data_IF_226096419327
#
_entry.id   IF_226096419327
#
_cell.length_a   1.000
_cell.length_b   1.000
_cell.length_c   1.000
_cell.angle_alpha   90.00
_cell.angle_beta   90.00
_cell.angle_gamma   90.00
#
_symmetry.space_group_name_H-M   'P 1'
#
loop_
_entity.id
_entity.type
_entity.pdbx_description
1 polymer ?
#
# COMPACT_ATOMS: atom_id res chain seq x y z
N UNK A 1 30.92 23.84 -3.11
CA UNK A 1 29.40 23.42 -3.01
C UNK A 1 28.31 23.50 -4.34
N UNK A 2 29.04 24.85 -4.45
CA UNK A 2 28.04 24.75 -6.35
C UNK A 2 28.36 23.71 -7.47
N UNK A 3 29.33 23.76 -7.13
CA UNK A 3 30.21 22.51 -8.38
C UNK A 3 29.99 21.27 -8.12
N UNK A 4 29.85 20.80 -6.64
CA UNK A 4 29.56 19.36 -6.47
C UNK A 4 27.55 19.02 -6.63
N UNK A 5 26.83 20.20 -6.53
CA UNK A 5 25.20 20.25 -6.46
C UNK A 5 25.04 20.48 -7.99
N UNK A 6 25.86 20.99 -8.92
CA UNK A 6 25.78 20.68 -10.17
C UNK A 6 26.02 19.57 -10.81
N UNK A 7 27.26 18.78 -10.11
CA UNK A 7 27.73 17.84 -10.86
C UNK A 7 26.82 16.70 -10.66
N UNK A 8 25.98 16.79 -9.21
CA UNK A 8 25.10 15.68 -8.75
C UNK A 8 23.86 15.52 -9.57
N UNK A 9 23.03 16.86 -9.83
CA UNK A 9 22.39 17.05 -10.78
C UNK A 9 22.27 16.94 -12.10
N UNK A 10 23.80 16.90 -12.86
CA UNK A 10 23.83 15.94 -14.31
C UNK A 10 23.75 14.71 -13.89
N UNK A 11 24.54 14.12 -12.95
CA UNK A 11 24.61 12.76 -12.61
C UNK A 11 23.18 11.99 -12.86
N UNK A 12 22.33 12.84 -11.79
CA UNK A 12 21.09 12.50 -11.11
C UNK A 12 20.40 12.08 -12.89
N UNK A 13 20.93 13.48 -13.29
CA UNK A 13 20.08 13.66 -15.23
C UNK A 13 20.03 12.54 -15.86
N UNK A 14 21.49 11.95 -15.83
CA UNK A 14 21.72 10.63 -16.97
C UNK A 14 21.71 10.20 -16.50
N UNK A 15 21.66 9.51 -15.11
CA UNK A 15 20.73 8.06 -14.73
C UNK A 15 19.19 8.43 -14.74
N UNK A 16 18.63 9.55 -14.46
CA UNK A 16 17.38 9.99 -14.94
C UNK A 16 16.89 8.79 -16.46
N UNK A 17 17.73 9.69 -17.29
CA UNK A 17 17.74 9.62 -19.04
C UNK A 17 18.06 8.10 -19.08
N UNK A 18 18.64 7.68 -18.52
CA UNK A 18 19.56 6.15 -18.88
C UNK A 18 18.34 4.87 -18.38
N UNK A 19 18.07 5.56 -17.22
CA UNK A 19 16.84 4.54 -16.29
C UNK A 19 15.70 4.31 -17.26
N UNK A 20 15.18 6.01 -17.53
CA UNK A 20 14.12 5.64 -18.04
C UNK A 20 14.33 5.21 -19.77
N UNK A 21 15.16 5.21 -20.40
CA UNK A 21 15.62 4.68 -21.81
C UNK A 21 15.52 3.11 -21.70
N UNK A 22 16.32 2.46 -20.35
CA UNK A 22 16.58 1.17 -20.12
C UNK A 22 15.61 0.51 -19.40
N UNK A 23 15.11 1.10 -18.27
CA UNK A 23 13.45 0.55 -17.92
C UNK A 23 12.32 1.26 -18.10
N UNK A 24 12.33 2.30 -19.12
CA UNK A 24 10.73 2.74 -19.50
C UNK A 24 10.15 1.60 -20.84
N UNK A 25 10.98 1.07 -21.73
CA UNK A 25 10.68 0.30 -22.83
C UNK A 25 10.24 -0.91 -22.14
N UNK A 26 10.95 -1.84 -20.96
CA UNK A 26 10.79 -2.70 -20.34
C UNK A 26 8.91 -2.88 -19.61
N UNK A 27 9.20 -1.43 -19.17
CA UNK A 27 7.52 -1.15 -18.26
C UNK A 27 6.14 -0.93 -19.53
N UNK A 28 6.65 -0.41 -20.61
CA UNK A 28 5.91 -0.26 -21.66
C UNK A 28 5.83 -1.41 -22.26
N UNK A 29 6.16 -2.13 -22.60
CA UNK A 29 6.21 -3.74 -23.05
C UNK A 29 4.69 -4.47 -21.99
N UNK A 30 5.88 -4.66 -20.89
CA UNK A 30 5.05 -4.96 -19.54
C UNK A 30 3.29 -4.31 -19.73
N UNK A 31 2.92 -3.49 -19.88
CA UNK A 31 1.34 -2.44 -19.59
C UNK A 31 1.05 -2.67 -20.61
N UNK A 32 1.24 -2.70 -22.04
CA UNK A 32 1.22 -3.03 -23.50
C UNK A 32 0.66 -4.51 -23.39
N UNK A 33 1.52 -5.16 -23.01
CA UNK A 33 0.91 -6.94 -22.51
C UNK A 33 -0.43 -7.20 -21.15
N UNK A 34 -0.50 -6.44 -20.29
CA UNK A 34 -1.31 -6.02 -19.39
C UNK A 34 -2.99 -5.82 -20.33
N UNK A 35 -2.72 -4.50 -20.77
CA UNK A 35 -3.11 -3.76 -22.06
C UNK A 35 -4.19 -5.13 -23.29
N UNK A 36 -3.50 -5.83 -23.60
CA UNK A 36 -3.67 -6.57 -24.78
C UNK A 36 -4.58 -7.96 -24.27
N UNK A 37 -3.92 -8.32 -23.05
CA UNK A 37 -4.56 -9.32 -21.92
C UNK A 37 -6.37 -8.92 -21.72
N UNK A 38 -6.69 -8.02 -20.93
CA UNK A 38 -7.43 -7.11 -20.71
C UNK A 38 -8.51 -7.36 -21.78
N UNK A 39 -7.80 -6.45 -22.96
CA UNK A 39 -8.85 -6.08 -24.06
C UNK A 39 -9.00 -7.47 -24.74
N UNK A 40 -8.52 -8.68 -24.75
CA UNK A 40 -8.58 -9.57 -25.25
C UNK A 40 -9.71 -10.43 -24.42
N UNK A 41 -9.40 -10.48 -23.01
CA UNK A 41 -10.93 -10.69 -22.07
C UNK A 41 -12.05 -9.92 -22.21
N UNK A 42 -11.69 -8.72 -22.23
CA UNK A 42 -13.01 -7.88 -22.90
C UNK A 42 -14.06 -8.07 -24.12
N UNK A 43 -13.02 -8.42 -25.52
CA UNK A 43 -13.59 -8.84 -26.71
C UNK A 43 -13.96 -9.98 -26.47
N UNK A 44 -13.80 -10.80 -25.63
CA UNK A 44 -13.91 -12.50 -25.13
C UNK A 44 -15.44 -12.39 -24.69
N UNK A 45 -16.03 -11.22 -24.22
CA UNK A 45 -17.07 -11.34 -23.17
C UNK A 45 -17.15 -11.58 -21.60
N UNK A 46 -16.26 -11.69 -21.58
CA UNK A 46 -15.67 -12.25 -19.89
C UNK A 46 -15.21 -11.59 -19.03
N UNK A 47 -15.86 -10.58 -19.08
CA UNK A 47 -15.62 -9.53 -18.16
C UNK A 47 -15.25 -9.67 -16.39
N UNK A 48 -15.74 -10.97 -16.18
CA UNK A 48 -15.71 -11.10 -14.41
C UNK A 48 -14.77 -11.79 -14.51
N UNK A 49 -13.64 -12.82 -15.12
CA UNK A 49 -12.08 -12.71 -15.44
C UNK A 49 -11.47 -12.06 -15.29
N UNK A 50 -11.78 -10.58 -15.64
CA UNK A 50 -10.63 -9.50 -15.29
C UNK A 50 -10.14 -10.02 -13.71
N UNK A 51 -11.27 -9.98 -12.48
CA UNK A 51 -10.62 -9.60 -11.53
C UNK A 51 -9.48 -11.26 -10.67
N UNK A 52 -9.07 -12.31 -12.00
CA UNK A 52 -7.95 -13.11 -11.47
C UNK A 52 -6.87 -12.11 -11.53
N UNK A 53 -6.99 -10.88 -12.37
CA UNK A 53 -5.60 -10.35 -12.46
C UNK A 53 -5.73 -8.88 -11.35
N UNK A 54 -6.95 -8.41 -11.48
CA UNK A 54 -7.20 -7.26 -10.88
C UNK A 54 -6.73 -7.70 -9.35
N UNK A 55 -7.44 -8.59 -8.26
CA UNK A 55 -7.58 -8.56 -7.17
C UNK A 55 -5.87 -8.57 -6.81
N UNK A 56 -5.32 -9.61 -7.26
CA UNK A 56 -3.99 -10.06 -6.94
C UNK A 56 -2.89 -8.32 -7.16
N UNK A 57 -2.91 -8.53 -8.45
CA UNK A 57 -2.21 -6.58 -8.69
C UNK A 57 -2.69 -5.51 -8.04
N UNK A 58 -3.83 -5.63 -7.41
CA UNK A 58 -3.94 -4.62 -6.37
C UNK A 58 -3.53 -4.76 -4.95
N UNK A 59 -3.32 -6.17 -4.35
CA UNK A 59 -2.99 -6.44 -3.11
C UNK A 59 -1.30 -5.87 -3.46
N UNK A 60 -0.89 -6.46 -4.83
CA UNK A 60 0.35 -5.73 -4.64
C UNK A 60 1.13 -4.19 -5.55
N UNK A 61 -0.40 -3.29 -5.03
CA UNK A 61 0.01 -1.69 -5.62
C UNK A 61 0.30 -1.40 -6.76
N UNK A 62 0.03 -2.24 -7.75
CA UNK A 62 -0.52 -2.18 -9.18
C UNK A 62 -1.63 -1.78 -9.64
N UNK A 63 -2.20 -1.16 -8.75
CA UNK A 63 -3.74 -0.42 -9.32
C UNK A 63 -3.41 0.37 -9.74
N UNK A 64 -3.24 1.81 -9.72
CA UNK A 64 -3.00 2.62 -10.14
C UNK A 64 -2.41 2.52 -11.82
N UNK A 65 -1.51 1.60 -12.38
CA UNK A 65 -0.65 0.98 -13.19
C UNK A 65 -2.51 0.39 -14.32
N UNK A 66 -2.77 -0.57 -13.49
CA UNK A 66 -4.41 -0.87 -14.37
C UNK A 66 -5.32 -0.06 -14.39
N UNK A 67 -5.35 0.83 -13.48
CA UNK A 67 -6.27 1.98 -13.16
C UNK A 67 -6.26 3.06 -14.44
N UNK A 68 -4.92 3.81 -14.19
CA UNK A 68 -4.38 4.71 -15.14
C UNK A 68 -4.36 4.30 -16.53
N UNK A 69 -3.86 3.08 -16.74
CA UNK A 69 -2.68 2.77 -18.04
C UNK A 69 -4.34 1.65 -18.79
N UNK A 70 -5.25 1.51 -18.67
CA UNK A 70 -6.26 0.55 -19.51
C UNK A 70 -7.41 1.06 -19.20
N UNK A 71 -8.04 0.63 -17.52
CA UNK A 71 -9.77 0.90 -17.30
C UNK A 71 -10.39 2.53 -18.06
N UNK A 72 -9.37 3.44 -17.76
CA UNK A 72 -10.02 4.73 -17.65
C UNK A 72 -9.59 5.40 -19.10
N UNK A 73 -8.76 4.95 -19.87
CA UNK A 73 -8.65 5.05 -21.74
C UNK A 73 -10.12 4.75 -22.02
N UNK A 74 -10.08 3.19 -21.87
CA UNK A 74 -10.91 2.29 -22.32
C UNK A 74 -12.43 2.76 -21.92
N UNK A 75 -12.48 3.53 -20.49
CA UNK A 75 -14.05 3.61 -20.47
C UNK A 75 -14.15 4.90 -20.39
N UNK A 76 -13.60 5.91 -20.35
CA UNK A 76 -13.77 7.00 -21.26
C UNK A 76 -14.22 7.24 -22.83
N UNK A 77 -13.21 6.44 -23.68
CA UNK A 77 -13.71 5.95 -24.94
C UNK A 77 -15.61 5.25 -24.73
N UNK A 78 -15.75 4.48 -23.99
CA UNK A 78 -17.08 3.89 -23.96
C UNK A 78 -17.84 4.82 -23.89
N UNK A 79 -17.74 5.56 -22.39
CA UNK A 79 -18.62 6.30 -22.20
C UNK A 79 -19.22 8.12 -23.11
N UNK A 80 -17.84 8.20 -23.39
CA UNK A 80 -18.24 8.88 -24.42
C UNK A 80 -19.19 9.08 -25.58
N UNK A 81 -19.56 7.39 -25.92
CA UNK A 81 -20.49 6.97 -26.67
C UNK A 81 -21.99 6.75 -26.63
N UNK A 82 -21.66 5.80 -25.12
CA UNK A 82 -22.67 5.16 -24.12
C UNK A 82 -23.64 6.11 -23.14
N UNK A 83 -22.91 7.04 -22.69
CA UNK A 83 -22.64 7.72 -21.34
C UNK A 83 -22.15 7.16 -20.10
N UNK A 84 -21.86 5.99 -19.95
CA UNK A 84 -21.25 5.27 -18.72
C UNK A 84 -20.10 4.22 -19.16
N UNK A 85 -19.98 3.45 -18.55
CA UNK A 85 -18.49 2.49 -18.67
C UNK A 85 -18.74 1.54 -17.34
N UNK A 86 -18.46 0.38 -17.71
CA UNK A 86 -18.39 -1.17 -16.58
C UNK A 86 -17.00 -0.73 -16.16
N UNK A 87 -16.10 0.01 -16.90
CA UNK A 87 -14.51 -0.45 -16.81
C UNK A 87 -14.66 0.65 -15.62
N UNK A 88 -15.22 1.81 -15.56
CA UNK A 88 -14.54 2.85 -14.32
C UNK A 88 -15.49 1.76 -13.01
N UNK A 89 -16.07 0.63 -12.79
CA UNK A 89 -16.32 -0.15 -11.97
C UNK A 89 -15.38 -1.32 -11.57
N UNK A 90 -14.39 -1.66 -12.57
CA UNK A 90 -14.37 -3.44 -12.25
C UNK A 90 -13.26 -3.50 -10.88
N UNK A 91 -12.02 -2.56 -11.26
CA UNK A 91 -11.49 -2.76 -10.20
C UNK A 91 -11.71 -1.49 -9.35
N UNK A 92 -12.29 -0.73 -8.91
CA UNK A 92 -12.61 0.44 -7.87
C UNK A 92 -13.73 -0.30 -6.86
N UNK A 93 -14.40 -1.33 -7.44
CA UNK A 93 -15.16 -1.79 -6.88
C UNK A 93 -15.31 -2.02 -4.74
N UNK A 94 -16.10 -1.28 -4.14
CA UNK A 94 -15.37 -1.32 -2.79
C UNK A 94 -16.24 -2.93 -2.13
N UNK A 95 -17.29 -3.88 -2.63
CA UNK A 95 -17.65 -4.51 -2.50
C UNK A 95 -17.12 -5.63 -1.88
N UNK A 96 -15.84 -6.61 -2.48
CA UNK A 96 -14.98 -7.51 -1.91
C UNK A 96 -14.15 -6.67 -0.52
N UNK A 97 -13.77 -6.14 -0.82
CA UNK A 97 -12.83 -5.42 0.55
C UNK A 97 -13.59 -5.58 1.53
N UNK A 98 -14.97 -4.63 1.26
CA UNK A 98 -15.95 -4.80 2.26
C UNK A 98 -16.52 -5.82 2.81
N UNK A 99 -16.31 -7.22 1.93
CA UNK A 99 -16.59 -8.35 2.68
C UNK A 99 -15.97 -9.04 3.30
N UNK A 100 -14.71 -8.95 2.91
CA UNK A 100 -13.13 -9.25 3.59
C UNK A 100 -13.49 -8.31 5.09
N UNK A 101 -13.76 -7.05 4.93
CA UNK A 101 -13.46 -6.16 6.63
C UNK A 101 -14.66 -6.72 7.67
N UNK A 102 -15.70 -7.12 6.58
CA UNK A 102 -16.69 -7.49 7.85
C UNK A 102 -16.51 -8.95 8.36
N UNK A 103 -16.06 -10.04 7.08
CA UNK A 103 -15.41 -11.48 7.72
C UNK A 103 -14.59 -11.41 9.25
N UNK A 104 -13.64 -10.32 8.93
CA UNK A 104 -12.55 -10.57 10.32
C UNK A 104 -13.44 -9.53 11.47
N UNK A 105 -14.34 -8.73 11.12
CA UNK A 105 -15.32 -8.40 12.62
C UNK A 105 -15.62 -9.38 13.04
N UNK A 106 -16.43 -9.90 12.43
CA UNK A 106 -17.35 -11.40 12.85
C UNK A 106 -16.25 -12.20 13.55
N UNK A 107 -15.55 -12.67 12.82
CA UNK A 107 -15.13 -14.41 12.68
C UNK A 107 -13.38 -13.68 12.80
N UNK A 108 -12.93 -12.96 12.71
CA UNK A 108 -10.99 -12.46 12.98
C UNK A 108 -11.15 -12.86 14.22
N UNK A 109 -9.75 -12.76 14.35
CA UNK A 109 -9.11 -13.40 15.73
C UNK A 109 -8.22 -11.76 16.13
N UNK A 110 -7.83 -11.48 17.46
CA UNK A 110 -6.27 -11.10 17.90
C UNK A 110 -6.86 -8.99 17.58
N UNK A 111 -5.60 -8.61 16.56
CA UNK A 111 -5.32 -7.04 16.49
C UNK A 111 -6.62 -6.83 15.21
N UNK A 112 -6.29 -8.21 14.09
CA UNK A 112 -7.07 -7.88 13.04
C UNK A 112 -8.68 -8.04 12.92
N UNK A 113 -9.56 -8.52 14.02
CA UNK A 113 -10.91 -8.46 14.44
C UNK A 113 -10.73 -6.93 15.30
N UNK A 114 -10.03 -6.69 16.20
CA UNK A 114 -10.10 -5.34 16.90
C UNK A 114 -10.09 -3.52 15.98
N UNK A 115 -9.19 -4.41 14.62
CA UNK A 115 -9.44 -2.84 14.27
C UNK A 115 -9.67 -2.86 12.63
N UNK A 116 -10.66 -4.47 12.36
CA UNK A 116 -11.44 -4.64 10.86
C UNK A 116 -12.40 -3.31 10.65
N UNK A 117 -13.33 -2.81 11.96
CA UNK A 117 -14.44 -2.28 11.58
C UNK A 117 -13.97 -0.36 11.48
N UNK A 118 -12.66 -0.49 12.21
CA UNK A 118 -11.83 1.30 11.64
C UNK A 118 -11.47 0.96 10.12
N UNK A 119 -10.92 -0.02 9.66
CA UNK A 119 -10.70 -0.05 8.37
C UNK A 119 -11.53 -0.35 7.53
N UNK A 120 -12.76 -1.20 7.63
CA UNK A 120 -14.22 -0.87 6.88
C UNK A 120 -14.77 0.38 6.90
N UNK A 121 -14.81 0.97 7.72
CA UNK A 121 -15.22 2.49 7.75
C UNK A 121 -14.30 3.44 6.78
N UNK A 122 -13.25 3.62 6.98
CA UNK A 122 -12.34 4.30 5.67
C UNK A 122 -11.91 3.40 4.83
N UNK A 123 -12.19 2.54 4.42
CA UNK A 123 -12.14 1.43 2.96
C UNK A 123 -13.75 1.87 1.98
N UNK A 124 -14.59 1.90 3.19
CA UNK A 124 -15.37 1.73 2.19
C UNK A 124 -16.57 3.32 1.93
N UNK A 125 -16.44 4.23 2.80
CA UNK A 125 -16.73 5.57 2.69
C UNK A 125 -15.65 6.62 2.36
N UNK A 126 -14.13 5.96 2.91
CA UNK A 126 -13.49 6.66 2.47
C UNK A 126 -13.00 6.77 1.02
N UNK A 127 -13.03 5.61 0.55
CA UNK A 127 -12.45 5.44 -0.84
C UNK A 127 -11.07 4.73 -0.73
N UNK A 128 -10.66 4.58 0.11
CA UNK A 128 -9.19 3.79 0.78
C UNK A 128 -8.77 2.13 0.49
N UNK A 129 -8.71 1.64 -0.78
CA UNK A 129 -8.32 0.13 -0.84
C UNK A 129 -7.33 -0.38 -0.20
N UNK A 130 -6.35 0.29 0.16
CA UNK A 130 -5.16 -0.26 0.70
C UNK A 130 -5.45 -0.87 1.82
N UNK A 131 -5.91 -0.29 2.69
CA UNK A 131 -6.60 -0.63 4.11
C UNK A 131 -6.92 -1.89 4.44
N UNK A 132 -7.32 -2.66 3.20
CA UNK A 132 -7.54 -4.59 3.75
C UNK A 132 -6.41 -5.11 3.01
N UNK A 133 -5.59 -4.64 2.71
CA UNK A 133 -4.63 -5.33 2.00
C UNK A 133 -3.83 -6.15 3.10
N UNK A 134 -3.60 -5.98 4.64
CA UNK A 134 -2.66 -6.67 5.90
C UNK A 134 -3.29 -7.23 5.72
N UNK A 135 -4.95 -7.61 5.68
CA UNK A 135 -5.47 -9.01 6.21
C UNK A 135 -5.35 -10.12 4.98
N UNK A 136 -5.38 -9.57 3.60
CA UNK A 136 -5.27 -10.50 2.46
C UNK A 136 -3.64 -11.01 2.79
N UNK A 137 -2.74 -10.13 3.07
CA UNK A 137 -1.25 -10.46 3.33
C UNK A 137 -1.33 -11.62 4.72
N UNK A 138 -1.76 -11.44 5.35
CA UNK A 138 -1.61 -12.12 6.89
C UNK A 138 -2.44 -13.60 6.82
N UNK A 139 -3.19 -13.40 5.76
CA UNK A 139 -4.09 -14.42 5.34
C UNK A 139 -4.12 -14.95 3.76
N UNK A 140 -3.63 -15.12 3.25
CA UNK A 140 -2.88 -15.47 1.77
C UNK A 140 -3.98 -16.17 0.74
N UNK A 141 -5.23 -16.86 1.59
CA UNK A 141 -6.00 -17.74 1.00
C UNK A 141 -7.41 -17.45 0.45
N UNK A 142 -7.58 -15.69 1.83
CA UNK A 142 -8.49 -14.72 1.31
C UNK A 142 -8.53 -14.14 -0.22
N UNK A 143 -7.20 -14.43 -0.92
CA UNK A 143 -7.27 -13.84 -2.11
C UNK A 143 -8.46 -14.29 -2.91
N UNK A 144 -8.86 -15.57 -2.83
CA UNK A 144 -9.70 -16.56 -3.89
C UNK A 144 -11.10 -16.09 -3.25
N UNK A 145 -11.09 -15.31 -2.00
CA UNK A 145 -12.50 -14.61 -1.69
C UNK A 145 -12.61 -13.62 -2.48
N UNK A 146 -11.33 -12.53 -2.39
CA UNK A 146 -11.34 -11.57 -3.04
C UNK A 146 -11.66 -11.58 -4.56
N UNK A 147 -11.17 -12.66 -5.21
CA UNK A 147 -11.25 -12.74 -6.69
C UNK A 147 -12.65 -13.03 -7.14
N UNK A 148 -12.97 -14.21 -5.91
CA UNK A 148 -14.89 -14.61 -6.61
C UNK A 148 -15.69 -13.57 -6.14
N UNK A 149 -15.10 -12.54 -5.14
CA UNK A 149 -16.61 -11.58 -5.02
C UNK A 149 -16.21 -10.02 -6.20
N UNK A 150 -15.20 -9.94 -6.70
CA UNK A 150 -14.83 -9.41 -7.76
C UNK A 150 -15.35 -9.59 -8.94
N UNK A 151 -15.13 -11.09 -9.14
CA UNK A 151 -15.92 -11.84 -9.80
C UNK A 151 -17.43 -11.53 -9.98
N UNK A 152 -18.43 -11.97 -8.69
CA UNK A 152 -19.73 -12.12 -8.71
C UNK A 152 -19.95 -10.22 -8.91
N UNK A 153 -19.52 -9.75 -8.06
CA UNK A 153 -19.90 -8.01 -8.65
C UNK A 153 -19.85 -7.43 -9.95
N UNK A 154 -18.45 -7.81 -11.04
CA UNK A 154 -18.25 -7.59 -12.30
C UNK A 154 -19.33 -8.23 -13.12
N UNK A 155 -19.93 -9.39 -12.47
CA UNK A 155 -20.72 -10.15 -13.33
C UNK A 155 -22.21 -9.60 -12.68
N UNK A 156 -22.57 -9.64 -11.75
CA UNK A 156 -23.78 -8.48 -11.16
C UNK A 156 -24.24 -7.39 -12.34
N UNK A 157 -22.86 -6.28 -12.62
CA UNK A 157 -22.97 -5.12 -13.37
C UNK A 157 -23.14 -5.89 -14.80
N UNK A 158 -22.60 -6.51 -14.91
CA UNK A 158 -22.62 -6.68 -16.84
C UNK A 158 -24.39 -7.53 -16.99
N UNK A 159 -24.74 -8.10 -15.95
CA UNK A 159 -26.08 -8.44 -16.25
C UNK A 159 -27.20 -7.21 -15.90
N UNK A 160 -26.76 -6.60 -15.09
CA UNK A 160 -27.94 -5.19 -15.16
C UNK A 160 -27.56 -4.16 -15.89
N UNK A 161 -26.67 -4.06 -16.66
CA UNK A 161 -26.13 -3.00 -17.74
C UNK A 161 -25.49 -2.01 -16.48
N UNK A 162 -24.56 -2.22 -15.37
CA UNK A 162 -24.16 -1.19 -14.44
C UNK A 162 -23.07 -0.57 -15.18
N UNK A 163 -23.04 0.81 -15.00
CA UNK A 163 -21.52 1.59 -15.45
C UNK A 163 -21.39 2.87 -14.86
N UNK A 164 -20.42 3.68 -14.63
CA UNK A 164 -20.25 4.84 -13.72
C UNK A 164 -20.10 6.01 -15.06
N UNK A 165 -20.41 7.19 -14.63
CA UNK A 165 -20.33 8.24 -15.97
C UNK A 165 -18.26 8.82 -16.07
N UNK A 166 -17.66 8.34 -15.03
CA UNK A 166 -16.67 8.61 -14.85
C UNK A 166 -15.71 7.76 -14.01
N UNK A 167 -14.42 7.77 -14.06
CA UNK A 167 -13.75 7.25 -13.05
C UNK A 167 -13.73 7.27 -10.93
N UNK A 168 -13.99 6.93 -10.19
CA UNK A 168 -14.15 7.28 -8.85
C UNK A 168 -13.00 7.39 -7.73
N UNK A 169 -12.89 8.39 -7.81
CA UNK A 169 -11.53 8.62 -7.10
C UNK A 169 -11.81 10.08 -5.97
N UNK A 170 -11.98 9.36 -4.39
CA UNK A 170 -11.56 8.16 -4.24
C UNK A 170 -12.35 7.54 -4.42
N UNK A 171 -12.43 5.74 -4.44
CA UNK A 171 -13.04 4.81 -4.51
C UNK A 171 -14.20 4.38 -3.95
N UNK A 172 -14.72 5.37 -3.45
CA UNK A 172 -15.39 5.22 -1.89
C UNK A 172 -16.88 4.75 -3.00
N UNK A 173 -18.16 4.49 -1.45
CA UNK A 173 -19.73 4.31 -2.37
C UNK A 173 -20.20 5.30 -2.65
N UNK A 174 -19.67 6.36 -1.99
CA UNK A 174 -20.40 7.93 -2.45
C UNK A 174 -19.73 8.35 -3.74
N UNK A 175 -18.57 8.04 -4.18
CA UNK A 175 -17.84 8.67 -5.30
C UNK A 175 -18.92 7.25 -6.80
N UNK A 176 -19.14 6.37 -6.02
CA UNK A 176 -19.95 5.42 -6.68
C UNK A 176 -20.83 5.56 -6.96
N UNK A 177 -21.76 5.91 -6.36
CA UNK A 177 -23.54 6.19 -6.43
C UNK A 177 -23.44 7.64 -6.78
N UNK A 178 -22.37 8.71 -6.42
CA UNK A 178 -22.78 10.39 -7.24
C UNK A 178 -22.32 10.13 -8.90
N UNK A 179 -21.50 9.31 -9.44
CA UNK A 179 -21.21 9.01 -11.09
C UNK A 179 -21.92 7.95 -11.40
N UNK A 180 -23.08 7.17 -10.83
CA UNK A 180 -23.83 6.79 -11.62
C UNK A 180 -24.81 7.28 -12.05
N UNK A 181 -24.90 6.97 -13.43
CA UNK A 181 -26.44 7.54 -14.02
C UNK A 181 -27.24 7.31 -13.48
N UNK A 182 -28.85 7.88 -14.23
CA UNK A 182 -29.89 7.99 -13.66
C UNK A 182 -30.47 6.42 -14.25
N UNK A 183 -30.98 5.81 -13.45
CA UNK A 183 -31.55 3.97 -13.77
C UNK A 183 -30.46 3.16 -13.78
N UNK A 184 -28.76 2.89 -13.32
CA UNK A 184 -28.35 2.39 -12.93
C UNK A 184 -27.85 1.84 -11.33
N UNK A 185 -28.64 2.67 -10.70
CA UNK A 185 -28.53 2.59 -9.48
C UNK A 185 -28.50 1.33 -8.57
N UNK A 186 -29.98 0.49 -9.33
CA UNK A 186 -30.07 -1.06 -9.00
C UNK A 186 -28.78 -1.48 -9.18
N UNK A 187 -28.06 -1.83 -10.53
CA UNK A 187 -26.92 -2.30 -10.90
C UNK A 187 -25.80 -2.13 -9.96
N UNK A 188 -25.23 -0.73 -9.55
CA UNK A 188 -24.71 -0.54 -9.14
C UNK A 188 -24.45 -1.30 -7.40
N UNK A 189 -25.66 -0.78 -6.83
CA UNK A 189 -26.29 -1.42 -5.33
C UNK A 189 -26.17 -2.97 -5.69
N UNK A 190 -26.53 -3.24 -6.42
CA UNK A 190 -26.59 -4.91 -6.43
C UNK A 190 -25.49 -5.65 -6.39
N UNK A 191 -24.86 -4.97 -7.53
CA UNK A 191 -23.10 -5.63 -7.71
C UNK A 191 -22.32 -5.30 -6.72
N UNK A 192 -21.87 -4.10 -6.36
CA UNK A 192 -21.56 -3.73 -4.35
C UNK A 192 -21.56 -5.19 -3.88
N UNK A 193 -23.29 -5.36 -3.67
CA UNK A 193 -23.36 -6.58 -2.41
C UNK A 193 -23.23 -7.66 -2.98
N UNK A 194 -23.57 -8.25 -4.11
CA UNK A 194 -22.92 -9.23 -4.75
C UNK A 194 -21.47 -9.90 -4.37
N UNK A 195 -20.38 -8.56 -4.65
CA UNK A 195 -19.17 -8.71 -4.31
C UNK A 195 -18.91 -8.80 -2.65
N UNK A 196 -19.77 -8.34 -1.84
CA UNK A 196 -19.40 -7.79 -0.72
C UNK A 196 -20.03 -9.35 0.19
N UNK A 197 -21.31 -9.84 -0.67
CA UNK A 197 -22.05 -11.05 -0.06
C UNK A 197 -20.85 -12.54 -0.12
N UNK A 198 -20.67 -12.74 -1.16
CA UNK A 198 -19.41 -13.57 -1.68
C UNK A 198 -17.94 -13.75 -0.97
N UNK A 199 -17.67 -12.61 -0.71
CA UNK A 199 -16.17 -12.27 -0.18
C UNK A 199 -16.53 -12.85 1.39
N UNK A 200 -17.42 -11.75 1.50
CA UNK A 200 -17.73 -12.33 3.17
C UNK A 200 -18.19 -13.76 3.60
N UNK A 201 -18.78 -14.42 2.73
CA UNK A 201 -19.38 -16.05 3.01
C UNK A 201 -17.88 -16.54 3.12
N UNK A 202 -17.13 -16.86 1.76
CA UNK A 202 -15.71 -17.68 1.36
C UNK A 202 -14.80 -16.88 2.73
N UNK A 203 -14.75 -15.55 2.76
CA UNK A 203 -13.55 -15.35 4.13
C UNK A 203 -14.48 -16.11 5.67
N UNK A 204 -15.59 -15.59 5.94
CA UNK A 204 -15.80 -16.06 6.93
C UNK A 204 -15.83 -17.90 7.37
N UNK A 205 -16.01 -18.39 6.00
CA UNK A 205 -15.69 -20.00 5.79
C UNK A 205 -14.20 -20.27 6.36
N UNK A 206 -13.52 -19.43 5.61
CA UNK A 206 -12.00 -19.52 5.77
C UNK A 206 -11.64 -19.48 7.02
N UNK A 207 -11.91 -18.47 8.17
CA UNK A 207 -11.29 -18.08 8.88
C UNK A 207 -11.89 -18.69 10.08
N UNK A 208 -13.38 -19.13 10.15
CA UNK A 208 -13.83 -20.37 10.82
C UNK A 208 -13.12 -22.01 11.14
N UNK A 209 -12.98 -22.24 9.94
CA UNK A 209 -11.67 -23.58 9.93
C UNK A 209 -10.21 -23.54 10.02
N UNK A 210 -9.95 -22.19 10.53
CA UNK A 210 -8.91 -21.89 11.32
C UNK A 210 -8.52 -22.47 12.89
N UNK A 211 -7.49 -23.43 13.11
CA UNK A 211 -7.24 -23.64 14.60
C UNK A 211 -5.84 -22.63 14.77
N UNK A 212 -6.01 -21.75 14.47
CA UNK A 212 -5.05 -20.72 15.41
C UNK A 212 -5.37 -20.44 16.84
N UNK A 213 -4.35 -20.11 17.68
CA UNK A 213 -4.10 -19.65 18.81
C UNK A 213 -4.49 -17.65 18.93
N UNK A 214 -4.68 -17.13 20.17
CA UNK A 214 -4.91 -15.71 19.54
C UNK A 214 -3.78 -15.33 19.77
N UNK A 215 -2.42 -15.71 20.32
CA UNK A 215 -0.90 -14.93 20.45
C UNK A 215 -0.81 -15.03 18.91
N UNK A 216 -0.68 -15.93 18.33
CA UNK A 216 -0.11 -16.61 17.14
C UNK A 216 -0.86 -15.07 16.60
N UNK A 217 -1.98 -14.56 16.15
CA UNK A 217 -2.86 -13.62 15.21
C UNK A 217 -2.11 -12.43 15.32
N UNK A 218 -1.94 -11.92 16.76
CA UNK A 218 -1.39 -10.24 16.86
C UNK A 218 0.18 -10.53 16.37
N UNK A 219 1.18 -11.45 16.22
CA UNK A 219 2.28 -10.90 15.63
C UNK A 219 2.00 -10.87 14.05
N UNK A 220 1.53 -11.91 13.77
CA UNK A 220 1.28 -12.49 12.27
C UNK A 220 0.65 -11.20 11.52
N UNK A 221 -0.57 -10.23 12.28
CA UNK A 221 -1.25 -9.17 11.77
C UNK A 221 -0.22 -7.57 11.25
N UNK A 222 0.21 -7.67 12.66
CA UNK A 222 1.69 -6.63 13.18
C UNK A 222 2.55 -6.83 11.66
N UNK A 223 3.23 -8.12 11.47
CA UNK A 223 4.16 -7.73 10.62
C UNK A 223 3.61 -7.72 9.06
N UNK A 224 2.15 -8.34 8.92
CA UNK A 224 1.74 -7.85 7.31
C UNK A 224 1.48 -6.55 7.26
N UNK A 225 0.92 -5.77 8.22
CA UNK A 225 0.95 -4.17 8.74
C UNK A 225 2.24 -4.10 7.93
N UNK A 226 3.11 -3.64 8.75
CA UNK A 226 4.39 -3.61 7.95
C UNK A 226 5.02 -3.70 7.06
N UNK A 227 4.95 -5.10 6.66
CA UNK A 227 5.05 -5.56 4.87
C UNK A 227 4.66 -4.20 3.90
N UNK A 228 2.91 -4.54 4.20
CA UNK A 228 2.41 -3.15 3.38
C UNK A 228 2.72 -1.82 3.44
N UNK A 229 3.59 -1.15 4.40
CA UNK A 229 4.07 -0.15 4.77
C UNK A 229 5.04 0.13 4.25
N UNK A 230 5.95 -0.76 4.06
CA UNK A 230 6.80 -1.34 3.29
C UNK A 230 7.29 -1.29 1.61
N UNK A 231 6.39 -2.24 1.41
CA UNK A 231 5.99 -2.38 0.09
C UNK A 231 5.13 -0.71 -0.78
N UNK A 232 4.58 -0.17 0.14
CA UNK A 232 4.16 1.58 -0.13
C UNK A 232 5.67 2.26 0.03
N UNK A 233 6.59 1.80 0.55
CA UNK A 233 7.23 2.97 0.37
C UNK A 233 8.85 2.32 -0.30
N UNK A 234 8.49 1.11 -1.22
CA UNK A 234 9.67 0.83 -2.29
C UNK A 234 9.44 1.85 -3.40
N UNK A 235 9.92 2.84 -3.35
CA UNK A 235 10.42 4.17 -4.20
C UNK A 235 10.49 5.61 -3.76
N UNK A 236 10.60 5.13 -2.06
CA UNK A 236 10.94 5.89 -1.03
C UNK A 236 12.32 5.47 -0.01
N UNK A 237 13.33 5.67 0.04
CA UNK A 237 14.08 5.22 0.56
C UNK A 237 15.77 4.16 0.36
N UNK A 238 16.18 3.94 0.11
CA UNK A 238 16.71 2.40 0.27
C UNK A 238 17.93 2.55 1.37
N UNK A 239 17.78 1.84 2.20
CA UNK A 239 18.76 1.70 3.22
C UNK A 239 20.28 0.94 2.87
N UNK A 240 20.33 0.98 1.59
CA UNK A 240 22.04 0.08 0.78
C UNK A 240 22.90 1.20 0.64
N UNK A 241 22.42 2.53 0.79
CA UNK A 241 23.40 4.01 1.00
C UNK A 241 23.58 4.36 2.11
N UNK A 242 23.31 4.06 3.29
CA UNK A 242 23.08 4.65 4.24
C UNK A 242 24.57 4.59 5.65
N UNK A 243 25.13 5.60 5.03
CA UNK A 243 26.49 5.94 5.61
C UNK A 243 26.74 7.16 6.81
N UNK A 244 25.46 7.78 7.48
CA UNK A 244 25.35 8.73 8.53
C UNK A 244 23.70 8.12 9.57
N UNK A 245 23.83 8.49 10.69
CA UNK A 245 22.42 7.74 11.21
C UNK A 245 22.94 9.15 12.36
N UNK A 246 22.04 9.95 12.33
CA UNK A 246 22.07 10.90 13.47
C UNK A 246 20.35 10.88 14.55
N UNK A 247 21.34 10.73 15.44
CA UNK A 247 20.46 10.17 17.06
C UNK A 247 20.00 11.84 17.63
N UNK A 248 18.97 11.98 17.51
CA UNK A 248 18.25 13.30 17.84
C UNK A 248 17.20 13.32 19.24
N UNK A 249 17.90 14.02 20.02
CA UNK A 249 16.65 14.66 20.90
C UNK A 249 16.83 16.48 21.53
N UNK A 250 16.06 16.44 22.52
CA UNK A 250 15.55 18.11 22.37
C UNK A 250 17.02 18.63 23.03
N UNK A 251 17.89 18.40 23.99
CA UNK A 251 19.02 18.92 24.09
C UNK A 251 20.52 18.38 23.42
N UNK A 252 20.33 17.55 22.74
CA UNK A 252 21.61 16.37 22.18
C UNK A 252 22.46 15.73 23.27
N UNK A 253 22.36 15.79 24.87
CA UNK A 253 22.94 15.28 25.42
C UNK A 253 21.70 14.16 26.50
N UNK A 254 22.36 13.04 26.62
CA UNK A 254 22.15 12.13 27.68
C UNK A 254 21.29 11.12 26.74
N UNK A 255 19.90 10.08 26.67
CA UNK A 255 19.40 9.36 26.03
C UNK A 255 19.95 9.27 24.95
N UNK A 256 20.00 10.06 23.45
CA UNK A 256 20.45 10.10 22.31
C UNK A 256 21.66 10.06 22.46
N UNK A 257 22.69 10.07 23.43
CA UNK A 257 24.11 9.81 23.09
C UNK A 257 24.07 8.41 23.51
N UNK A 258 23.68 7.71 24.73
CA UNK A 258 23.88 6.30 24.83
C UNK A 258 23.29 5.69 23.89
N UNK A 259 22.19 5.92 23.22
CA UNK A 259 21.39 4.92 22.39
C UNK A 259 22.35 4.95 20.92
N UNK A 260 22.97 6.06 20.60
CA UNK A 260 24.16 6.19 19.29
C UNK A 260 25.20 5.30 19.46
N UNK A 261 25.55 5.47 20.88
CA UNK A 261 27.07 4.82 21.43
C UNK A 261 26.57 3.31 21.72
N UNK A 262 25.45 2.76 22.01
CA UNK A 262 25.25 1.17 21.67
C UNK A 262 24.81 0.51 20.50
N UNK A 263 24.09 1.55 19.59
CA UNK A 263 23.44 1.40 18.27
C UNK A 263 25.08 1.20 17.43
N UNK A 264 25.83 2.30 17.48
CA UNK A 264 27.44 2.02 17.18
C UNK A 264 27.86 1.09 17.03
N UNK A 265 28.46 0.68 18.34
CA UNK A 265 28.81 -0.80 18.65
C UNK A 265 28.50 -1.77 18.34
N UNK A 266 27.13 -1.88 18.29
CA UNK A 266 26.58 -3.08 17.21
C UNK A 266 26.73 -3.00 15.98
N UNK A 267 26.52 -1.92 15.40
CA UNK A 267 26.99 -2.10 14.06
C UNK A 267 28.38 -2.38 13.42
N UNK A 268 29.41 -1.86 14.16
CA UNK A 268 30.66 -2.48 14.46
C UNK A 268 30.91 -3.90 14.54
N UNK A 269 30.37 -4.28 15.41
CA UNK A 269 30.53 -5.91 15.93
C UNK A 269 29.70 -6.51 14.39
N UNK A 270 28.98 -6.39 13.76
CA UNK A 270 28.36 -6.85 12.32
C UNK A 270 29.26 -6.24 11.23
N UNK A 271 30.40 -5.72 11.53
CA UNK A 271 30.69 -5.26 10.09
C UNK A 271 30.88 -4.11 9.34
N UNK A 272 29.83 -3.18 9.37
CA UNK A 272 29.77 -1.89 9.47
C UNK A 272 30.21 -0.79 9.39
N UNK A 273 30.77 0.15 8.27
CA UNK A 273 31.26 1.17 8.32
C UNK A 273 30.34 2.61 8.38
N UNK A 274 29.34 2.34 9.15
CA UNK A 274 28.37 3.58 8.91
C UNK A 274 28.90 4.40 10.64
N UNK A 275 28.32 5.93 10.17
CA UNK A 275 29.17 6.63 11.03
C UNK A 275 27.37 7.49 11.66
N UNK A 276 27.50 6.62 13.12
CA UNK A 276 26.09 6.73 13.80
C UNK A 276 27.02 8.15 15.19
N UNK A 277 26.36 9.36 15.49
CA UNK A 277 26.34 10.53 15.78
C UNK A 277 24.72 10.62 16.84
N UNK A 278 25.21 11.62 17.53
CA UNK A 278 23.91 12.09 18.19
C UNK A 278 24.16 13.89 17.94
N UNK A 279 22.96 14.03 18.56
CA UNK A 279 22.41 16.04 18.26
C UNK A 279 21.49 16.36 18.57
N UNK A 280 21.48 17.37 18.84
CA UNK A 280 20.32 18.09 19.23
C UNK A 280 19.52 18.66 17.91
N UNK A 281 18.39 18.94 18.43
CA UNK A 281 17.49 19.04 17.27
C UNK A 281 17.54 20.00 16.50
N UNK A 282 18.38 20.96 16.94
CA UNK A 282 18.10 22.12 16.25
C UNK A 282 19.69 21.91 15.17
N UNK A 283 20.33 21.25 15.69
CA UNK A 283 22.05 21.12 15.14
C UNK A 283 22.03 19.48 14.01
N UNK A 284 20.67 18.99 13.93
CA UNK A 284 20.88 17.88 12.68
C UNK A 284 21.79 18.40 11.89
N UNK A 285 22.69 18.14 11.38
CA UNK A 285 23.03 17.53 10.16
C UNK A 285 22.65 17.13 8.63
N UNK A 286 22.49 18.30 7.99
CA UNK A 286 21.84 17.57 6.15
C UNK A 286 22.10 16.78 5.43
N UNK A 287 23.20 16.25 5.80
CA UNK A 287 24.26 15.01 5.50
C UNK A 287 23.56 14.29 6.28
N UNK A 288 23.09 14.15 7.41
CA UNK A 288 22.34 12.60 7.81
C UNK A 288 21.35 11.80 6.81
N UNK A 289 21.69 10.27 6.82
CA UNK A 289 20.32 9.69 5.94
C UNK A 289 19.35 9.49 6.42
N UNK A 290 19.85 9.20 8.15
CA UNK A 290 18.69 8.86 8.67
C UNK A 290 18.86 9.41 10.21
N UNK A 291 17.21 9.83 10.30
CA UNK A 291 17.45 10.12 12.17
C UNK A 291 16.43 9.39 12.80
N UNK A 292 16.86 9.08 14.11
CA UNK A 292 16.52 8.34 15.14
C UNK A 292 15.93 8.94 15.95
N UNK A 293 14.41 9.53 16.74
CA UNK A 293 14.22 9.90 17.93
C UNK A 293 13.03 10.04 18.24
N UNK A 294 13.00 10.17 19.42
CA UNK A 294 11.68 9.99 20.47
C UNK A 294 10.47 10.13 19.67
N UNK A 295 9.64 9.43 19.80
CA UNK A 295 8.19 9.56 19.03
C UNK A 295 7.10 10.94 19.86
N UNK A 296 7.65 11.35 20.70
CA UNK A 296 7.32 12.86 21.30
C UNK A 296 7.87 13.72 20.58
N UNK A 297 9.16 13.81 19.60
CA UNK A 297 9.86 14.76 19.48
C UNK A 297 9.52 15.01 17.53
N UNK A 298 8.88 14.26 16.96
CA UNK A 298 8.65 14.00 15.43
C UNK A 298 8.37 15.29 15.09
N UNK A 299 7.23 16.27 15.74
CA UNK A 299 6.74 17.17 14.98
C UNK A 299 7.36 18.42 15.13
N UNK A 300 8.55 18.26 16.22
CA UNK A 300 9.92 18.83 16.11
C UNK A 300 10.77 18.79 15.57
N UNK A 301 11.25 17.47 14.90
CA UNK A 301 12.36 17.44 14.19
C UNK A 301 11.99 17.59 12.80
N UNK A 302 10.83 17.42 12.22
CA UNK A 302 10.20 17.68 10.99
C UNK A 302 9.43 18.88 10.60
N UNK A 303 9.91 19.92 11.43
CA UNK A 303 10.18 21.06 11.21
C UNK A 303 11.83 21.76 10.58
N UNK A 304 12.34 21.06 11.19
CA UNK A 304 14.19 21.22 11.08
C UNK A 304 15.06 20.24 10.21
N UNK A 305 14.43 19.22 9.92
CA UNK A 305 14.44 17.85 8.82
C UNK A 305 13.98 17.42 7.89
N UNK A 306 14.04 17.10 6.49
CA UNK A 306 13.02 16.59 6.17
C UNK A 306 13.28 15.06 5.35
N UNK A 307 14.16 14.61 6.50
CA UNK A 307 14.96 13.49 6.31
C UNK A 307 14.24 12.31 6.81
N UNK A 308 14.40 10.92 6.42
CA UNK A 308 13.92 9.68 6.79
C UNK A 308 13.47 9.51 8.53
N UNK A 309 12.74 9.35 9.00
CA UNK A 309 12.50 9.40 10.68
C UNK A 309 12.04 8.39 10.75
N UNK A 310 13.25 7.69 12.30
CA UNK A 310 12.95 6.64 12.58
C UNK A 310 12.15 6.88 14.04
N UNK A 311 11.15 6.19 14.39
CA UNK A 311 10.29 6.59 15.69
C UNK A 311 10.59 6.03 16.71
N UNK A 312 11.44 5.94 18.25
CA UNK A 312 11.05 4.94 19.02
C UNK A 312 10.72 5.52 20.10
N UNK A 313 10.49 5.02 21.01
CA UNK A 313 9.40 4.87 22.65
C UNK A 313 11.18 5.15 23.42
N UNK A 314 11.79 4.09 23.24
CA UNK A 314 13.01 4.03 23.78
C UNK A 314 14.59 4.04 23.09
N UNK A 315 15.45 4.53 23.80
CA UNK A 315 17.09 4.69 23.10
C UNK A 315 17.43 3.47 23.19
N UNK A 316 17.06 3.17 24.02
CA UNK A 316 18.27 1.42 24.46
C UNK A 316 16.91 0.42 24.36
N UNK A 317 16.71 -0.99 23.61
CA UNK A 317 16.14 -2.17 23.70
C UNK A 317 14.92 -1.66 22.99
N UNK A 318 14.58 -0.54 21.96
CA UNK A 318 13.33 -0.66 21.56
C UNK A 318 13.47 -1.15 20.06
N UNK A 319 12.16 -2.29 19.48
CA UNK A 319 12.37 -2.65 18.78
C UNK A 319 12.50 -2.10 17.43
N UNK A 320 12.03 -0.80 17.32
CA UNK A 320 12.70 -0.31 16.06
C UNK A 320 13.91 0.00 15.79
N UNK A 321 14.50 -0.10 16.80
CA UNK A 321 16.21 0.19 16.59
C UNK A 321 16.45 -1.39 16.17
N UNK A 322 16.21 -3.00 16.49
CA UNK A 322 16.02 -3.95 15.83
C UNK A 322 15.71 -4.13 14.73
N UNK A 323 14.85 -3.33 14.48
CA UNK A 323 14.22 -3.84 12.75
C UNK A 323 15.39 -3.01 11.91
N UNK A 324 15.87 -1.52 12.47
CA UNK A 324 16.74 -0.82 11.68
C UNK A 324 18.25 -1.87 11.72
N UNK A 325 18.61 -1.95 12.39
CA UNK A 325 19.78 -2.86 12.50
C UNK A 325 19.63 -4.31 11.38
N UNK A 326 19.01 -4.51 11.85
CA UNK A 326 18.45 -5.91 10.70
C UNK A 326 18.19 -5.51 9.12
N UNK A 327 17.80 -4.22 8.89
CA UNK A 327 17.57 -3.83 6.92
C UNK A 327 19.00 -3.29 6.90
N UNK A 328 19.83 -3.09 8.05
CA UNK A 328 21.11 -2.21 7.45
C UNK A 328 22.22 -3.68 7.54
N UNK A 329 21.38 -4.50 7.95
CA UNK A 329 22.62 -5.78 7.83
C UNK A 329 22.18 -7.12 7.07
N UNK A 330 20.82 -6.99 6.63
CA UNK A 330 20.33 -7.88 5.77
C UNK A 330 20.51 -8.06 4.06
N UNK A 331 21.53 -6.85 3.95
CA UNK A 331 22.06 -6.84 2.82
C UNK A 331 23.45 -7.44 2.87
#
# INVERSE_FOLDING_TARGET
MVINNFSLGIAGMILCLLGFEVIGPAVLIANNFVKECIESLVHAGYLPLLSLINEPAKILFLNNAIDQGVYYPLGMQQASETGKSIFFMVASNPGPGLGLLLAFTLFGKGMAKKSAPGAMIIHFLGGIHELYFPYVLMKPLTLIAMIAGGMSGTWVFNLLDGGLVAGPSPGSIFAYLALTPKGSFLATIAGVTAGTAVTFIITAFILKMEKSSEADSEDTFSDSAKAVKAMKQEGKFSYRDVKRIAFVCDAGMGSSAMGATTFRRRLEKAGLTIDVKHYAIENVPDDADIIVTHASLEGRVKRVSDKPLILIKNYIGDPCLDDLFNHLTSN
#
